data_IF_499478618408
#
_entry.id   IF_499478618408
#
_cell.length_a   1.000
_cell.length_b   1.000
_cell.length_c   1.000
_cell.angle_alpha   90.00
_cell.angle_beta   90.00
_cell.angle_gamma   90.00
#
_symmetry.space_group_name_H-M   'P 1'
#
loop_
_entity.id
_entity.type
_entity.pdbx_description
1 polymer ?
#
# COMPACT_ATOMS: atom_id res chain seq x y z
N UNK A 1 15.25 -44.40 11.50
CA UNK A 1 15.78 -44.05 10.47
C UNK A 1 14.46 -42.71 9.98
N UNK A 2 15.58 -41.58 10.17
CA UNK A 2 14.89 -39.93 10.93
C UNK A 2 15.29 -38.96 10.06
N UNK A 3 14.66 -38.40 8.73
CA UNK A 3 15.19 -37.53 8.19
C UNK A 3 15.55 -35.92 8.77
N UNK A 4 16.83 -35.72 8.82
CA UNK A 4 17.36 -34.55 8.81
C UNK A 4 16.71 -33.35 8.46
N UNK A 5 16.52 -32.14 8.93
CA UNK A 5 16.12 -31.05 8.35
C UNK A 5 17.13 -30.46 8.17
N UNK A 6 17.38 -29.52 6.56
CA UNK A 6 18.37 -29.19 6.00
C UNK A 6 17.92 -27.83 5.95
N UNK A 7 18.58 -26.89 6.18
CA UNK A 7 18.63 -25.53 6.38
C UNK A 7 19.18 -24.53 5.18
N UNK A 8 18.52 -23.71 4.82
CA UNK A 8 19.06 -22.32 4.09
C UNK A 8 18.12 -21.54 2.97
N UNK A 9 18.03 -20.29 3.42
CA UNK A 9 17.66 -19.21 2.79
C UNK A 9 18.15 -18.89 1.90
N UNK A 10 17.68 -18.18 1.08
CA UNK A 10 18.05 -17.07 -0.37
C UNK A 10 16.81 -16.08 -0.89
N UNK A 11 16.17 -15.21 -0.39
CA UNK A 11 16.69 -13.77 -0.40
C UNK A 11 16.80 -13.35 -1.90
N UNK A 12 15.65 -13.16 -2.58
CA UNK A 12 15.78 -12.32 -3.85
C UNK A 12 14.31 -11.83 -4.36
N UNK A 13 13.45 -11.13 -3.52
CA UNK A 13 12.33 -10.43 -3.67
C UNK A 13 12.68 -8.81 -3.66
N UNK A 14 13.84 -8.47 -4.10
CA UNK A 14 14.30 -6.80 -4.57
C UNK A 14 12.73 -6.19 -5.09
N UNK A 15 12.38 -4.63 -4.27
CA UNK A 15 11.45 -4.29 -4.76
C UNK A 15 11.64 -3.51 -6.23
N UNK A 16 11.08 -4.50 -7.35
CA UNK A 16 11.31 -4.36 -8.72
C UNK A 16 10.85 -3.16 -9.25
N UNK A 17 11.59 -1.70 -8.91
CA UNK A 17 11.46 0.04 -9.53
C UNK A 17 11.50 -0.18 -10.78
N UNK A 18 10.36 0.10 -11.63
CA UNK A 18 10.28 -0.03 -13.24
C UNK A 18 10.20 1.09 -13.98
N UNK A 19 11.45 1.61 -14.15
CA UNK A 19 11.44 3.04 -14.38
C UNK A 19 10.58 2.93 -15.75
N UNK A 20 9.92 3.01 -16.57
CA UNK A 20 9.18 3.59 -17.46
C UNK A 20 9.16 5.48 -17.69
N UNK A 21 10.01 5.73 -18.78
CA UNK A 21 10.36 6.92 -18.85
C UNK A 21 9.56 8.20 -18.51
N UNK A 22 9.86 8.83 -17.12
CA UNK A 22 9.35 9.98 -16.62
C UNK A 22 8.60 9.64 -15.29
N UNK A 23 8.22 8.39 -14.68
CA UNK A 23 7.78 7.89 -13.57
C UNK A 23 7.83 6.63 -13.04
N UNK A 24 8.16 6.76 -11.94
CA UNK A 24 8.39 5.87 -10.58
C UNK A 24 7.65 4.67 -9.90
N UNK A 25 6.54 3.93 -11.05
CA UNK A 25 5.62 3.51 -10.26
C UNK A 25 6.76 1.95 -9.17
N UNK A 26 5.96 2.07 -8.17
CA UNK A 26 6.02 0.92 -7.03
C UNK A 26 5.43 -0.42 -7.24
N UNK A 27 5.99 -1.62 -6.93
CA UNK A 27 5.42 -2.81 -7.13
C UNK A 27 4.32 -2.68 -5.46
N UNK A 28 3.13 -3.15 -5.61
CA UNK A 28 2.33 -3.33 -3.98
C UNK A 28 2.80 -4.57 -3.60
N UNK A 29 3.62 -5.09 -3.80
CA UNK A 29 3.99 -6.78 -2.91
C UNK A 29 3.45 -7.38 -2.50
N UNK A 30 3.45 -8.14 -1.09
CA UNK A 30 2.12 -9.07 -0.39
C UNK A 30 1.44 -7.84 0.41
N UNK A 31 0.03 -8.12 0.07
CA UNK A 31 -1.14 -7.32 0.51
C UNK A 31 -0.95 -7.85 1.94
N UNK A 32 -1.58 -6.77 3.04
CA UNK A 32 -1.48 -6.87 4.55
C UNK A 32 -2.96 -6.04 4.68
N UNK A 33 -3.48 -5.61 4.05
CA UNK A 33 -5.09 -5.13 4.20
C UNK A 33 -5.40 -4.22 2.91
N UNK A 34 -6.77 -4.19 2.76
CA UNK A 34 -7.63 -4.18 1.92
C UNK A 34 -8.46 -3.50 2.63
N UNK A 35 -9.01 -2.28 1.90
CA UNK A 35 -10.74 -1.84 2.07
C UNK A 35 -11.26 -1.39 1.10
N UNK A 36 -12.84 -2.02 0.79
CA UNK A 36 -13.35 -1.58 -0.11
C UNK A 36 -14.28 -0.54 0.34
N UNK A 37 -14.51 0.58 -0.55
CA UNK A 37 -15.07 1.71 -0.10
C UNK A 37 -16.43 2.16 -1.32
N UNK A 38 -17.51 2.59 -1.21
CA UNK A 38 -18.28 3.20 -2.73
C UNK A 38 -18.47 4.67 -2.68
N UNK A 39 -18.50 4.90 -3.91
CA UNK A 39 -18.51 6.39 -4.88
C UNK A 39 -19.76 5.94 -5.57
N UNK A 40 -21.33 6.58 -4.48
CA UNK A 40 -22.26 6.24 -5.36
C UNK A 40 -22.56 4.74 -5.58
N UNK A 41 -22.81 4.34 -6.88
CA UNK A 41 -22.73 2.85 -7.48
C UNK A 41 -21.09 2.31 -7.78
N UNK A 42 -20.13 2.32 -7.53
CA UNK A 42 -18.63 2.76 -8.13
C UNK A 42 -17.98 1.58 -6.99
N UNK A 43 -17.34 1.05 -7.40
CA UNK A 43 -16.78 0.41 -5.81
C UNK A 43 -14.62 0.83 -6.28
N UNK A 44 -14.24 1.27 -4.56
CA UNK A 44 -12.96 1.95 -4.61
C UNK A 44 -12.41 1.18 -3.66
N UNK A 45 -11.21 0.62 -4.15
CA UNK A 45 -10.66 -0.11 -3.35
C UNK A 45 -9.05 0.37 -2.97
N UNK A 46 -8.52 0.27 -1.27
CA UNK A 46 -7.42 0.43 -1.18
C UNK A 46 -6.77 -0.18 -0.68
N UNK A 47 -5.78 -0.82 -1.16
CA UNK A 47 -4.52 -1.68 -1.17
C UNK A 47 -3.10 -0.76 -0.32
N UNK A 48 -2.93 -1.86 1.01
CA UNK A 48 -1.59 -1.70 1.43
C UNK A 48 -0.97 -3.11 1.58
N UNK A 49 0.70 -2.99 0.66
CA UNK A 49 1.39 -3.97 0.86
C UNK A 49 1.84 -3.72 2.17
N UNK A 50 2.66 -5.14 2.62
CA UNK A 50 3.91 -5.05 3.61
C UNK A 50 4.94 -4.45 3.88
N UNK A 51 4.87 -3.49 4.43
CA UNK A 51 5.85 -2.42 5.04
C UNK A 51 7.25 -3.21 4.10
N UNK A 52 8.54 -2.46 3.60
CA UNK A 52 9.73 -3.00 3.26
C UNK A 52 10.55 -2.09 3.73
N UNK A 53 11.64 -2.58 4.45
CA UNK A 53 12.81 -1.97 4.67
C UNK A 53 13.38 -0.88 3.31
N UNK A 54 13.92 0.31 3.33
CA UNK A 54 14.20 1.09 2.36
C UNK A 54 15.74 0.85 2.11
N UNK A 55 16.38 0.88 1.35
CA UNK A 55 17.56 1.59 0.75
C UNK A 55 18.34 2.75 0.75
N UNK A 56 19.38 2.38 1.98
CA UNK A 56 19.64 3.75 2.86
C UNK A 56 18.83 4.05 4.43
N UNK A 57 18.07 3.13 4.88
CA UNK A 57 17.47 2.97 6.02
C UNK A 57 15.87 3.52 6.50
N UNK A 58 15.40 3.26 6.91
CA UNK A 58 13.89 3.34 6.95
C UNK A 58 13.19 2.29 6.82
N UNK A 59 11.81 2.36 6.61
CA UNK A 59 10.77 1.87 6.15
C UNK A 59 10.13 2.74 4.72
N UNK A 60 9.63 1.93 3.84
CA UNK A 60 8.04 1.95 3.10
C UNK A 60 6.97 1.05 3.14
N UNK A 61 5.65 1.52 2.82
CA UNK A 61 4.50 1.09 2.73
C UNK A 61 4.03 1.14 1.25
N UNK A 62 3.76 0.23 0.47
CA UNK A 62 3.31 0.31 -0.33
C UNK A 62 1.88 0.58 -0.40
N UNK A 63 1.43 1.69 -1.22
CA UNK A 63 -0.30 1.76 -0.97
C UNK A 63 -0.74 1.98 -2.79
N UNK A 64 -2.03 1.61 -2.94
CA UNK A 64 -2.90 1.55 -4.29
C UNK A 64 -4.26 1.92 -4.11
N UNK A 65 -4.70 2.58 -4.70
CA UNK A 65 -6.02 2.64 -4.49
C UNK A 65 -6.69 3.22 -5.94
N UNK A 66 -7.37 1.81 -6.20
CA UNK A 66 -7.95 1.07 -7.34
C UNK A 66 -9.19 1.90 -7.57
N UNK A 67 -9.82 2.16 -8.60
CA UNK A 67 -11.31 2.69 -8.97
C UNK A 67 -11.16 4.02 -9.15
N UNK A 68 -10.11 4.80 -8.59
CA UNK A 68 -10.37 6.63 -9.07
C UNK A 68 -9.29 7.00 -10.03
N UNK A 69 -8.52 6.42 -10.53
CA UNK A 69 -7.73 6.65 -12.01
C UNK A 69 -8.14 5.22 -12.69
N UNK A 70 -7.73 5.68 -14.26
CA UNK A 70 -8.13 4.71 -15.03
C UNK A 70 -6.76 3.68 -14.85
N UNK A 71 -5.88 4.05 -14.54
CA UNK A 71 -4.52 3.27 -14.40
C UNK A 71 -3.90 3.65 -13.04
N UNK A 72 -4.24 2.69 -11.91
CA UNK A 72 -3.73 3.46 -10.88
C UNK A 72 -2.28 2.76 -10.58
N UNK A 73 -2.17 3.51 -9.98
CA UNK A 73 -0.35 3.92 -9.65
C UNK A 73 0.04 3.39 -8.26
N UNK A 74 0.53 2.23 -7.71
CA UNK A 74 1.33 2.34 -6.59
C UNK A 74 2.03 3.18 -5.71
N UNK A 75 1.87 3.76 -5.22
CA UNK A 75 2.76 4.67 -4.14
C UNK A 75 3.55 4.06 -2.77
N UNK A 76 4.77 4.18 -3.10
CA UNK A 76 5.34 4.33 -1.52
C UNK A 76 5.72 5.30 -0.74
N UNK A 77 4.79 5.42 0.65
CA UNK A 77 5.21 5.98 1.53
C UNK A 77 5.74 6.15 2.75
N UNK A 78 6.76 6.16 3.02
CA UNK A 78 8.62 6.45 3.99
C UNK A 78 7.88 6.57 5.26
N UNK A 79 8.37 6.09 6.15
CA UNK A 79 8.52 5.95 7.80
C UNK A 79 10.18 5.81 8.47
N UNK A 80 9.94 5.76 9.68
CA UNK A 80 11.31 5.68 10.40
C UNK A 80 11.56 3.82 10.53
N UNK A 81 9.99 3.28 10.78
CA UNK A 81 9.75 1.97 10.78
C UNK A 81 8.19 1.37 10.33
N UNK A 82 8.00 0.27 10.60
CA UNK A 82 7.33 -0.37 9.75
C UNK A 82 6.32 -0.26 10.22
N UNK A 83 5.58 0.38 11.50
CA UNK A 83 4.29 0.72 11.89
C UNK A 83 4.46 2.39 11.43
N UNK A 84 5.04 3.35 11.28
CA UNK A 84 4.80 4.39 11.08
C UNK A 84 4.99 4.50 9.46
N UNK A 85 5.51 3.75 8.89
CA UNK A 85 4.80 3.79 7.35
C UNK A 85 4.07 3.09 7.01
N UNK A 86 3.28 2.40 7.51
CA UNK A 86 1.76 1.64 7.67
C UNK A 86 1.14 3.02 7.76
N UNK A 87 1.41 3.53 9.04
CA UNK A 87 0.28 4.67 9.67
C UNK A 87 0.09 5.71 8.53
N UNK A 88 1.30 6.41 8.25
CA UNK A 88 1.67 7.29 6.78
C UNK A 88 0.99 6.82 5.78
N UNK A 89 0.73 5.73 5.11
CA UNK A 89 0.14 4.79 4.08
C UNK A 89 -1.07 5.07 4.40
N UNK A 90 -1.93 4.79 5.20
CA UNK A 90 -3.01 5.24 5.74
C UNK A 90 -3.35 6.54 5.97
N UNK A 91 -3.13 7.17 6.18
CA UNK A 91 -3.21 8.61 5.93
C UNK A 91 -2.98 9.50 4.62
N UNK A 92 -2.23 8.65 4.03
CA UNK A 92 -2.09 8.76 2.66
C UNK A 92 -3.33 8.55 1.47
N UNK A 93 -3.65 7.42 1.95
CA UNK A 93 -5.06 7.05 1.50
C UNK A 93 -6.48 7.80 1.99
N UNK A 94 -5.98 8.29 3.00
CA UNK A 94 -6.94 8.98 3.69
C UNK A 94 -7.36 10.55 2.85
N UNK A 95 -6.17 11.02 2.53
CA UNK A 95 -5.76 12.31 1.88
C UNK A 95 -6.45 12.05 0.40
N UNK A 96 -6.38 11.39 -0.32
CA UNK A 96 -6.65 10.94 -1.74
C UNK A 96 -7.66 10.72 -1.72
N UNK A 97 -8.68 10.09 -1.28
CA UNK A 97 -10.08 10.16 -0.88
C UNK A 97 -10.62 11.42 -0.50
N UNK A 98 -10.47 12.08 0.41
CA UNK A 98 -11.01 13.24 0.37
C UNK A 98 -10.39 14.66 -0.43
N UNK A 99 -9.59 14.22 -1.47
CA UNK A 99 -9.42 14.93 -2.24
C UNK A 99 -10.25 15.15 -3.78
N UNK A 100 -10.39 13.63 -3.50
CA UNK A 100 -11.18 13.29 -4.98
C UNK A 100 -12.85 12.74 -4.92
N UNK A 101 -13.51 13.30 -3.85
CA UNK A 101 -15.15 13.05 -3.52
C UNK A 101 -15.25 12.77 -2.57
N UNK A 102 -16.22 12.63 -2.05
CA UNK A 102 -17.39 11.46 -1.05
C UNK A 102 -17.37 9.92 -1.12
N UNK A 103 -16.88 9.47 -0.30
CA UNK A 103 -16.91 7.96 -0.42
C UNK A 103 -17.99 7.38 0.96
N UNK A 104 -18.36 6.56 1.35
CA UNK A 104 -18.49 5.88 2.38
C UNK A 104 -17.82 4.66 2.53
N UNK A 105 -17.88 3.60 3.67
CA UNK A 105 -17.65 2.36 3.97
C UNK A 105 -18.85 2.00 4.91
N UNK A 106 -19.24 1.19 4.19
CA UNK A 106 -20.39 0.40 4.95
C UNK A 106 -21.42 1.20 4.95
N UNK A 107 -21.72 2.06 4.57
CA UNK A 107 -23.10 3.43 4.13
C UNK A 107 -22.95 4.35 5.05
N UNK A 108 -21.13 4.70 5.69
CA UNK A 108 -21.19 5.67 6.77
C UNK A 108 -20.14 6.53 5.96
N UNK A 109 -20.30 7.98 6.89
CA UNK A 109 -18.89 8.81 6.00
C UNK A 109 -17.50 8.40 6.77
N UNK A 110 -17.44 7.98 7.93
CA UNK A 110 -16.15 7.35 8.70
C UNK A 110 -15.33 6.08 7.49
N UNK A 111 -14.24 6.37 6.86
CA UNK A 111 -13.21 6.15 5.92
C UNK A 111 -12.86 5.01 6.69
N UNK A 112 -12.34 5.01 8.16
CA UNK A 112 -11.71 4.19 8.70
C UNK A 112 -9.89 4.31 8.46
N UNK A 113 -9.60 5.69 7.86
CA UNK A 113 -8.51 5.89 7.64
C UNK A 113 -8.09 6.86 9.07
N UNK A 114 -6.58 7.22 9.34
CA UNK A 114 -6.39 8.49 10.43
C UNK A 114 -6.52 9.49 9.65
N UNK A 115 -6.89 10.93 10.75
CA UNK A 115 -6.75 12.21 9.70
C UNK A 115 -5.42 12.87 10.12
N UNK A 116 -4.64 13.46 9.38
CA UNK A 116 -3.40 14.11 9.81
C UNK A 116 -4.05 15.47 10.05
#
# INVERSE_FOLDING_TARGET
>A
MVPTACSLALADLHASRHRVAGMTTWELGEPVATRELRKGENSVTVVFGKPQQAEGGGYYCPVRVDGIEADPTTRAIFGMDSVQALIEAMSFAGRVLEATGEYTFEGGPDLGFPRG
#
